data_IF_073894329397
#
_entry.id   IF_073894329397
#
_cell.length_a   1.000
_cell.length_b   1.000
_cell.length_c   1.000
_cell.angle_alpha   90.00
_cell.angle_beta   90.00
_cell.angle_gamma   90.00
#
_symmetry.space_group_name_H-M   'P 1'
#
loop_
_entity.id
_entity.type
_entity.pdbx_description
1 polymer ?
#
# COMPACT_ATOMS: atom_id res chain seq x y z
N UNK A 1 7.40 -3.01 -12.37
CA UNK A 1 7.87 -4.33 -11.94
C UNK A 1 6.73 -5.30 -12.42
N UNK A 2 5.20 -4.73 -11.96
CA UNK A 2 4.23 -5.84 -12.22
C UNK A 2 3.95 -6.49 -13.52
N UNK A 3 3.96 -5.57 -14.65
CA UNK A 3 4.32 -6.38 -16.13
C UNK A 3 5.87 -7.21 -15.86
N UNK A 4 6.79 -7.24 -15.36
CA UNK A 4 7.77 -7.86 -15.55
C UNK A 4 7.46 -9.39 -14.41
N UNK A 5 6.77 -9.38 -13.35
CA UNK A 5 6.23 -10.34 -12.86
C UNK A 5 5.12 -11.21 -13.35
N UNK A 6 4.63 -10.11 -14.08
CA UNK A 6 3.04 -11.32 -15.16
C UNK A 6 4.50 -11.90 -16.12
N UNK A 7 5.31 -11.42 -16.67
CA UNK A 7 6.14 -11.97 -18.01
C UNK A 7 6.99 -13.17 -17.15
N UNK A 8 7.54 -12.86 -15.99
CA UNK A 8 8.10 -14.03 -15.33
C UNK A 8 7.12 -14.99 -14.89
N UNK A 9 6.21 -15.26 -14.95
CA UNK A 9 5.03 -15.90 -13.98
C UNK A 9 4.94 -16.34 -15.33
N UNK A 10 4.34 -15.94 -16.47
CA UNK A 10 4.18 -16.76 -18.01
C UNK A 10 4.90 -17.48 -18.78
N UNK A 11 6.12 -16.81 -18.48
CA UNK A 11 7.69 -17.53 -18.84
C UNK A 11 7.71 -18.63 -17.98
N UNK A 12 7.88 -18.84 -16.61
CA UNK A 12 7.98 -20.17 -15.58
C UNK A 12 7.02 -21.20 -16.51
N UNK A 13 6.04 -20.56 -16.21
CA UNK A 13 4.48 -21.44 -16.71
C UNK A 13 4.78 -22.13 -17.58
N UNK A 14 5.42 -21.37 -18.90
CA UNK A 14 5.78 -22.08 -20.23
C UNK A 14 6.46 -22.93 -20.14
N UNK A 15 7.69 -22.98 -19.20
CA UNK A 15 8.86 -23.70 -18.85
C UNK A 15 8.30 -24.69 -18.36
N UNK A 16 7.59 -24.91 -17.54
CA UNK A 16 7.27 -26.11 -16.74
C UNK A 16 6.11 -27.08 -17.80
N UNK A 17 5.66 -26.82 -18.57
CA UNK A 17 4.65 -27.55 -19.65
C UNK A 17 5.18 -27.62 -21.05
N UNK A 18 6.39 -26.82 -21.18
CA UNK A 18 7.56 -27.41 -22.59
C UNK A 18 8.11 -28.48 -22.36
N UNK A 19 8.65 -28.73 -23.44
CA UNK A 19 10.21 -29.61 -23.20
C UNK A 19 11.32 -28.77 -22.80
N UNK A 20 12.66 -28.84 -22.63
CA UNK A 20 13.85 -28.36 -22.40
C UNK A 20 14.22 -27.44 -23.54
N UNK A 21 14.01 -27.84 -25.10
CA UNK A 21 14.38 -27.01 -26.08
C UNK A 21 12.85 -26.49 -26.75
N UNK A 22 12.14 -25.87 -25.74
CA UNK A 22 11.03 -25.22 -26.16
C UNK A 22 11.28 -23.42 -25.71
N UNK A 23 12.72 -23.04 -25.22
CA UNK A 23 13.22 -21.63 -25.27
C UNK A 23 13.20 -20.90 -26.56
N UNK A 24 12.34 -20.39 -27.38
CA UNK A 24 12.58 -20.41 -28.44
C UNK A 24 12.49 -18.63 -28.80
N UNK A 25 13.00 -17.35 -29.03
CA UNK A 25 12.21 -16.14 -29.28
C UNK A 25 10.75 -16.09 -29.76
N UNK A 26 10.51 -16.71 -30.06
CA UNK A 26 8.82 -16.68 -30.41
C UNK A 26 7.85 -17.11 -29.38
N UNK A 27 8.27 -17.71 -27.93
CA UNK A 27 8.19 -18.49 -26.65
C UNK A 27 8.34 -16.94 -25.34
N UNK A 28 9.11 -15.99 -25.88
CA UNK A 28 10.04 -15.22 -25.15
C UNK A 28 8.33 -13.96 -25.71
N UNK A 29 8.45 -13.63 -26.48
CA UNK A 29 8.15 -12.61 -27.12
C UNK A 29 6.19 -12.40 -26.90
N UNK A 30 5.59 -14.11 -27.03
CA UNK A 30 4.26 -14.34 -26.65
C UNK A 30 4.19 -14.07 -25.30
N UNK A 31 4.96 -14.44 -24.56
CA UNK A 31 5.04 -14.34 -23.18
C UNK A 31 4.85 -12.60 -22.30
N UNK A 32 5.51 -11.69 -23.11
CA UNK A 32 5.94 -10.69 -23.14
C UNK A 32 4.30 -9.87 -23.54
N UNK A 33 3.62 -10.69 -24.36
CA UNK A 33 3.02 -10.03 -25.39
C UNK A 33 1.29 -10.15 -24.40
N UNK A 34 1.36 -11.25 -23.69
CA UNK A 34 0.31 -11.99 -23.04
C UNK A 34 0.34 -10.87 -21.59
N UNK A 35 1.53 -11.10 -21.22
CA UNK A 35 1.83 -9.81 -20.21
C UNK A 35 1.50 -8.51 -20.19
N UNK A 36 1.53 -7.84 -21.44
CA UNK A 36 1.20 -6.70 -21.66
C UNK A 36 0.11 -6.66 -21.68
N UNK A 37 -0.98 -7.09 -22.03
CA UNK A 37 -2.21 -7.02 -22.48
C UNK A 37 -2.88 -7.14 -21.44
N UNK A 38 -2.55 -8.37 -20.32
CA UNK A 38 -2.92 -8.41 -19.02
C UNK A 38 -2.48 -7.10 -18.26
N UNK A 39 -1.59 -6.70 -18.50
CA UNK A 39 -0.94 -5.60 -17.03
C UNK A 39 -1.59 -4.51 -18.16
N UNK A 40 -1.94 -4.16 -18.94
CA UNK A 40 -2.49 -3.18 -19.92
C UNK A 40 -3.99 -2.85 -19.42
N UNK A 41 -4.91 -4.05 -19.20
CA UNK A 41 -6.42 -4.25 -19.02
C UNK A 41 -6.53 -3.72 -17.48
N UNK A 42 -5.77 -4.60 -16.70
CA UNK A 42 -5.64 -4.04 -15.38
C UNK A 42 -5.23 -2.48 -15.04
N UNK A 43 -4.21 -2.04 -15.73
CA UNK A 43 -4.26 -0.49 -15.72
C UNK A 43 -5.01 0.39 -15.71
N UNK A 44 -5.72 -0.31 -16.90
CA UNK A 44 -6.98 0.58 -17.29
C UNK A 44 -8.03 0.63 -16.26
N UNK A 45 -8.37 -0.33 -15.57
CA UNK A 45 -9.34 -0.96 -14.72
C UNK A 45 -8.56 -0.03 -13.33
N UNK A 46 -7.68 0.07 -12.78
CA UNK A 46 -7.15 0.97 -11.98
C UNK A 46 -7.69 2.26 -12.64
N UNK A 47 -7.46 2.61 -13.33
CA UNK A 47 -7.13 4.11 -14.12
C UNK A 47 -8.89 4.36 -13.99
N UNK A 48 -9.80 3.61 -13.92
CA UNK A 48 -11.12 4.16 -13.97
C UNK A 48 -11.56 4.24 -12.62
N UNK A 49 -10.81 3.07 -11.76
CA UNK A 49 -10.69 3.40 -10.21
C UNK A 49 -10.60 4.80 -9.57
N UNK A 50 -9.20 4.77 -9.77
CA UNK A 50 -8.30 6.12 -9.41
C UNK A 50 -9.66 7.37 -9.83
N UNK A 51 -10.00 7.82 -11.37
CA UNK A 51 -10.31 9.01 -11.62
C UNK A 51 -12.08 9.10 -10.87
N UNK A 52 -12.60 7.85 -10.61
CA UNK A 52 -13.95 8.14 -10.13
C UNK A 52 -13.78 8.27 -8.71
N UNK A 53 -13.19 7.79 -7.92
CA UNK A 53 -12.51 8.27 -6.76
C UNK A 53 -12.58 9.78 -6.46
N UNK A 54 -11.74 10.10 -7.43
CA UNK A 54 -11.04 12.07 -7.68
C UNK A 54 -12.36 12.10 -7.90
N UNK A 55 -12.89 12.35 -9.09
CA UNK A 55 -14.12 12.57 -9.22
C UNK A 55 -14.92 13.34 -7.88
N UNK A 56 -15.30 12.20 -7.11
CA UNK A 56 -16.09 12.20 -5.72
C UNK A 56 -14.97 12.90 -4.74
N UNK A 57 -14.19 13.44 -4.90
CA UNK A 57 -13.57 14.50 -4.22
C UNK A 57 -13.31 15.80 -4.51
N UNK A 58 -13.43 16.25 -5.49
CA UNK A 58 -13.00 17.05 -6.43
C UNK A 58 -11.88 17.65 -6.99
N UNK A 59 -10.75 16.70 -6.90
CA UNK A 59 -9.17 16.43 -7.34
C UNK A 59 -9.61 16.73 -8.66
N UNK A 60 -8.71 17.77 -9.56
CA UNK A 60 -8.46 18.45 -10.66
C UNK A 60 -7.61 16.92 -11.17
N UNK A 61 -7.71 17.36 -12.51
CA UNK A 61 -6.59 16.63 -13.39
C UNK A 61 -6.32 14.76 -13.06
N UNK A 62 -7.99 14.19 -13.54
CA UNK A 62 -8.23 12.51 -13.51
C UNK A 62 -7.60 11.95 -14.70
N UNK A 63 -6.87 12.40 -15.15
CA UNK A 63 -6.34 11.72 -16.48
C UNK A 63 -4.79 11.15 -16.46
N UNK A 64 -4.25 12.10 -15.17
CA UNK A 64 -3.05 11.86 -14.30
C UNK A 64 -3.66 10.15 -13.57
N UNK A 65 -5.22 9.43 -13.39
CA UNK A 65 -5.03 8.37 -12.94
C UNK A 65 -4.31 6.84 -14.09
N UNK A 66 -4.20 7.48 -15.24
CA UNK A 66 -4.32 6.40 -16.58
C UNK A 66 -2.97 7.26 -17.21
N UNK A 67 -1.82 7.49 -16.25
CA UNK A 67 -0.23 7.47 -17.12
C UNK A 67 0.17 6.69 -16.26
N UNK A 68 1.01 5.95 -16.43
CA UNK A 68 2.07 4.90 -15.93
C UNK A 68 2.94 6.12 -14.76
N UNK A 69 3.40 5.73 -13.56
CA UNK A 69 4.36 6.55 -12.69
C UNK A 69 3.43 7.61 -12.26
N UNK A 70 2.87 8.42 -12.67
CA UNK A 70 1.62 9.82 -12.38
C UNK A 70 0.52 8.94 -11.51
N UNK A 71 -0.29 8.07 -11.87
CA UNK A 71 -0.95 7.41 -10.86
C UNK A 71 -0.85 7.11 -9.35
N UNK A 72 0.65 6.93 -9.48
CA UNK A 72 0.72 6.50 -7.81
C UNK A 72 1.04 7.27 -7.41
N UNK A 73 1.16 9.01 -7.68
CA UNK A 73 1.08 10.86 -6.85
C UNK A 73 -0.30 10.63 -6.83
N UNK A 74 -1.15 10.10 -8.12
CA UNK A 74 -2.81 10.56 -7.99
C UNK A 74 -3.01 9.70 -7.11
N UNK A 75 -2.64 8.12 -6.83
CA UNK A 75 -2.92 7.43 -5.70
C UNK A 75 -2.55 8.15 -4.06
N UNK A 76 -1.65 8.73 -4.06
CA UNK A 76 -0.98 9.37 -2.96
C UNK A 76 -1.92 10.70 -2.34
N UNK A 77 -2.10 11.43 -3.78
CA UNK A 77 -3.23 12.50 -3.29
C UNK A 77 -4.88 12.14 -2.72
N UNK A 78 -5.10 10.54 -2.74
CA UNK A 78 -6.15 10.04 -2.47
C UNK A 78 -6.00 9.69 -1.25
N UNK A 79 -5.19 9.05 -0.99
CA UNK A 79 -4.46 8.83 0.23
C UNK A 79 -5.38 9.57 1.25
N UNK A 80 -4.16 10.38 1.06
CA UNK A 80 -3.45 11.60 1.78
C UNK A 80 -2.09 11.17 2.77
N UNK A 81 -2.16 11.88 4.10
CA UNK A 81 -1.07 11.24 4.82
C UNK A 81 -0.52 9.69 4.93
N UNK A 82 0.50 9.10 4.97
CA UNK A 82 0.42 8.24 5.12
C UNK A 82 1.16 7.67 6.79
N UNK A 83 0.70 7.24 7.74
CA UNK A 83 0.76 6.84 8.99
C UNK A 83 2.46 5.46 9.33
N UNK A 84 3.48 5.97 9.55
CA UNK A 84 4.65 4.80 8.78
C UNK A 84 5.26 4.76 10.81
N UNK A 85 5.35 3.73 11.42
CA UNK A 85 5.32 3.73 12.77
C UNK A 85 5.04 5.02 13.82
N UNK A 86 3.98 5.19 13.62
CA UNK A 86 3.51 6.42 14.22
C UNK A 86 3.95 8.03 14.00
N UNK A 87 4.74 7.92 12.55
CA UNK A 87 5.54 9.27 11.93
C UNK A 87 4.43 9.49 10.45
N UNK A 88 4.30 10.80 10.18
CA UNK A 88 3.57 11.11 9.25
C UNK A 88 4.46 10.96 8.06
N UNK A 89 4.41 10.43 7.26
CA UNK A 89 5.22 10.15 5.94
C UNK A 89 3.99 11.39 4.97
N UNK A 90 4.54 12.50 4.61
CA UNK A 90 4.07 13.26 3.82
C UNK A 90 4.47 12.92 2.55
N UNK A 91 3.71 12.88 1.35
CA UNK A 91 4.05 12.82 0.01
C UNK A 91 4.31 11.50 -0.08
N UNK A 92 3.75 10.36 0.28
CA UNK A 92 4.25 8.76 0.00
C UNK A 92 4.13 8.28 -1.38
N UNK A 93 3.00 9.35 -1.77
CA UNK A 93 2.62 8.94 -3.49
C UNK A 93 3.95 9.04 -4.29
N UNK A 94 4.59 10.24 -3.95
CA UNK A 94 6.00 10.72 -4.67
C UNK A 94 7.37 9.43 -4.46
N UNK A 95 7.26 9.24 -3.26
CA UNK A 95 8.50 8.27 -3.08
C UNK A 95 7.81 6.81 -3.53
N UNK A 96 6.86 6.98 -3.74
CA UNK A 96 6.53 5.28 -4.14
C UNK A 96 6.47 5.25 -5.86
N UNK A 97 6.29 6.48 -6.37
CA UNK A 97 6.46 6.84 -8.17
C UNK A 97 7.82 6.54 -8.23
N UNK A 98 8.84 7.48 -7.42
CA UNK A 98 10.37 7.52 -7.25
C UNK A 98 10.89 6.27 -7.71
N UNK A 99 9.98 5.43 -6.16
CA UNK A 99 10.40 3.44 -6.11
C UNK A 99 10.17 3.03 -7.65
N UNK A 100 9.14 2.99 -8.15
CA UNK A 100 8.78 2.05 -9.27
C UNK A 100 9.62 2.88 -10.28
N UNK A 101 9.90 3.83 -10.73
CA UNK A 101 10.89 4.43 -12.12
C UNK A 101 12.45 3.54 -11.92
N UNK A 102 12.98 3.78 -10.42
CA UNK A 102 14.29 3.04 -9.93
C UNK A 102 14.03 1.46 -10.51
N UNK A 103 12.68 1.06 -9.62
CA UNK A 103 12.93 -0.36 -10.05
C UNK A 103 12.69 -0.78 -11.41
N UNK A 104 11.71 0.22 -12.20
CA UNK A 104 11.53 -0.21 -14.09
C UNK A 104 12.71 -0.22 -14.56
N UNK A 105 13.76 0.95 -13.96
CA UNK A 105 15.40 1.37 -14.69
C UNK A 105 15.98 0.03 -14.64
N UNK A 106 16.13 -0.88 -13.10
CA UNK A 106 16.73 -1.60 -12.94
C UNK A 106 16.65 -3.11 -13.21
N UNK A 107 15.37 -3.31 -13.40
CA UNK A 107 14.69 -4.41 -14.31
C UNK A 107 15.15 -4.30 -15.89
N UNK A 108 14.74 -3.16 -16.64
CA UNK A 108 14.84 -2.77 -18.06
C UNK A 108 16.28 -3.03 -18.19
N UNK A 109 17.30 -2.41 -17.25
CA UNK A 109 18.81 -3.30 -17.69
C UNK A 109 19.08 -4.45 -17.37
N UNK A 110 18.26 -5.30 -16.25
CA UNK A 110 18.80 -6.30 -16.40
C UNK A 110 17.70 -7.44 -17.53
N UNK A 111 16.66 -6.97 -17.96
CA UNK A 111 16.36 -7.19 -19.34
C UNK A 111 17.53 -7.41 -20.36
N UNK A 112 18.12 -5.81 -20.42
CA UNK A 112 18.86 -5.90 -21.79
C UNK A 112 20.23 -6.44 -21.89
N UNK A 113 20.95 -6.61 -19.97
CA UNK A 113 21.65 -7.88 -20.04
C UNK A 113 21.63 -9.14 -20.55
N UNK A 114 20.25 -9.70 -20.15
CA UNK A 114 19.55 -10.67 -20.40
C UNK A 114 19.98 -10.88 -22.06
N UNK A 115 18.96 -9.83 -22.86
CA UNK A 115 19.44 -10.16 -24.16
C UNK A 115 20.52 -9.81 -25.10
N UNK A 116 21.27 -9.56 -24.19
CA UNK A 116 22.81 -9.02 -24.71
C UNK A 116 23.56 -9.98 -24.80
N UNK A 117 23.86 -10.89 -23.43
CA UNK A 117 24.34 -12.07 -22.96
C UNK A 117 24.00 -13.54 -24.61
N UNK A 118 22.64 -13.42 -24.14
CA UNK A 118 21.66 -14.30 -24.99
C UNK A 118 22.01 -14.33 -26.77
N UNK A 119 22.25 -13.22 -27.61
CA UNK A 119 21.80 -12.67 -28.62
C UNK A 119 23.36 -12.21 -29.40
N UNK A 120 24.34 -11.57 -28.88
CA UNK A 120 25.59 -10.68 -28.94
C UNK A 120 26.78 -12.03 -28.52
N UNK A 121 26.67 -12.30 -27.44
CA UNK A 121 27.78 -13.11 -26.25
C UNK A 121 27.45 -14.51 -26.71
N UNK A 122 26.15 -15.00 -27.06
CA UNK A 122 26.02 -16.21 -27.50
C UNK A 122 26.62 -17.64 -27.97
N UNK A 123 28.18 -17.23 -28.62
CA UNK A 123 28.97 -17.74 -28.84
C UNK A 123 29.88 -18.23 -27.69
N UNK A 124 29.87 -17.47 -26.74
CA UNK A 124 31.00 -17.31 -25.34
C UNK A 124 30.14 -18.25 -24.40
N UNK A 125 29.44 -19.03 -24.44
CA UNK A 125 27.92 -19.71 -23.37
C UNK A 125 28.68 -21.25 -23.89
N UNK A 126 29.28 -21.70 -22.63
CA UNK A 126 29.87 -22.94 -22.26
C UNK A 126 29.17 -23.68 -21.24
N UNK A 127 29.01 -25.06 -21.16
CA UNK A 127 28.93 -25.88 -19.84
C UNK A 127 29.61 -26.24 -19.19
N UNK A 128 29.59 -25.80 -17.70
CA UNK A 128 30.49 -26.20 -16.55
C UNK A 128 30.25 -27.28 -16.31
N UNK A 129 31.51 -28.34 -16.83
CA UNK A 129 31.49 -29.64 -16.51
C UNK A 129 31.59 -30.24 -14.79
N UNK A 130 31.83 -29.65 -13.92
CA UNK A 130 31.35 -29.44 -12.65
C UNK A 130 30.24 -29.55 -12.07
N UNK A 131 29.26 -28.08 -12.55
CA UNK A 131 27.83 -27.97 -11.81
C UNK A 131 26.86 -28.39 -12.85
N UNK A 132 27.35 -28.72 -14.30
CA UNK A 132 26.19 -28.96 -14.96
C UNK A 132 25.46 -27.50 -15.50
N UNK A 133 26.25 -25.91 -15.38
CA UNK A 133 25.00 -24.92 -15.16
C UNK A 133 25.99 -24.75 -16.37
N UNK A 134 24.89 -23.50 -17.06
CA UNK A 134 25.37 -22.53 -18.78
C UNK A 134 26.07 -21.42 -17.50
N UNK A 135 27.31 -21.28 -17.77
CA UNK A 135 28.07 -20.13 -18.28
C UNK A 135 28.75 -19.26 -19.21
N UNK A 136 28.74 -18.69 -18.95
CA UNK A 136 29.88 -17.26 -20.16
C UNK A 136 30.90 -17.22 -19.77
N UNK A 137 32.02 -17.71 -20.60
CA UNK A 137 33.57 -17.63 -20.46
C UNK A 137 34.34 -17.10 -21.41
N UNK A 138 35.28 -16.69 -21.11
CA UNK A 138 36.07 -15.47 -22.24
C UNK A 138 35.45 -14.19 -22.62
N UNK A 139 34.63 -13.96 -21.62
CA UNK A 139 34.20 -12.03 -21.89
C UNK A 139 35.34 -11.37 -21.75
N UNK A 140 35.39 -10.25 -21.92
CA UNK A 140 35.94 -9.32 -21.88
C UNK A 140 35.86 -8.08 -21.66
N UNK A 141 36.13 -6.66 -21.37
CA UNK A 141 35.54 -5.31 -21.41
C UNK A 141 34.09 -5.38 -20.89
N UNK A 142 33.53 -4.75 -21.90
CA UNK A 142 32.17 -4.65 -21.30
C UNK A 142 30.53 -5.71 -21.47
N UNK A 143 31.23 -6.86 -22.16
CA UNK A 143 30.63 -8.36 -21.77
C UNK A 143 31.11 -8.58 -20.12
N UNK A 144 32.53 -9.03 -19.82
CA UNK A 144 32.61 -9.08 -18.75
C UNK A 144 31.38 -8.16 -17.61
N UNK A 145 31.36 -6.77 -17.88
CA UNK A 145 30.52 -6.56 -17.10
C UNK A 145 28.88 -6.32 -16.93
N UNK A 146 28.53 -7.13 -18.09
CA UNK A 146 27.05 -7.63 -18.27
C UNK A 146 27.01 -8.70 -17.79
N UNK A 147 27.67 -9.49 -17.46
CA UNK A 147 27.83 -11.37 -17.51
C UNK A 147 27.99 -10.57 -15.70
N UNK A 148 28.54 -9.76 -15.45
CA UNK A 148 29.08 -10.14 -13.48
C UNK A 148 27.17 -8.98 -13.15
N UNK A 149 27.05 -8.58 -14.03
CA UNK A 149 25.91 -7.41 -13.69
C UNK A 149 24.70 -8.60 -13.44
N UNK A 150 24.24 -9.20 -14.87
CA UNK A 150 23.33 -10.05 -14.92
C UNK A 150 23.63 -11.82 -14.12
N UNK A 151 24.53 -11.69 -13.39
CA UNK A 151 24.57 -12.85 -12.77
C UNK A 151 24.68 -13.20 -10.89
N UNK A 152 25.47 -12.06 -11.26
CA UNK A 152 25.68 -11.49 -9.32
C UNK A 152 24.34 -10.56 -8.50
N UNK A 153 24.86 -9.61 -9.34
CA UNK A 153 24.42 -8.40 -8.75
C UNK A 153 22.71 -8.04 -9.51
N UNK A 154 22.41 -8.45 -10.26
CA UNK A 154 21.45 -7.77 -11.13
C UNK A 154 19.83 -8.19 -9.94
N UNK A 155 19.79 -9.68 -10.29
CA UNK A 155 18.97 -10.27 -9.15
C UNK A 155 18.56 -9.41 -7.78
N UNK A 156 20.09 -9.53 -6.93
CA UNK A 156 19.75 -8.68 -5.83
C UNK A 156 19.37 -7.26 -5.79
N UNK A 157 19.85 -6.49 -6.99
CA UNK A 157 19.87 -5.17 -6.91
C UNK A 157 18.06 -5.07 -7.51
N UNK A 158 17.30 -5.67 -8.20
CA UNK A 158 16.24 -5.85 -8.65
C UNK A 158 15.09 -6.40 -7.17
N UNK A 159 15.91 -6.99 -6.38
CA UNK A 159 15.13 -7.71 -5.28
C UNK A 159 15.09 -6.64 -4.10
N UNK A 160 15.91 -5.83 -3.88
CA UNK A 160 16.31 -4.32 -2.73
C UNK A 160 14.96 -3.74 -3.36
N UNK A 161 15.40 -2.96 -4.46
CA UNK A 161 14.43 -1.85 -5.11
C UNK A 161 13.04 -2.32 -5.22
N UNK A 162 12.65 -3.69 -5.54
CA UNK A 162 11.49 -4.02 -5.63
C UNK A 162 11.02 -3.75 -4.33
N UNK A 163 11.36 -4.63 -3.59
CA UNK A 163 10.95 -4.21 -2.10
C UNK A 163 10.50 -3.03 -1.51
N UNK A 164 11.86 -2.22 -1.53
CA UNK A 164 11.57 -1.05 -1.23
C UNK A 164 10.15 -0.05 -1.79
N UNK A 165 10.18 -0.59 -3.27
CA UNK A 165 9.04 -0.17 -3.78
C UNK A 165 7.56 -0.55 -3.71
N UNK A 166 7.69 -2.23 -3.22
CA UNK A 166 6.57 -2.98 -2.49
C UNK A 166 5.53 -2.16 -1.26
N UNK A 167 6.45 -2.09 -0.44
CA UNK A 167 6.69 -1.28 1.12
C UNK A 167 6.00 0.38 1.02
N UNK A 168 6.36 1.01 0.18
CA UNK A 168 6.01 1.96 -0.24
C UNK A 168 4.10 1.93 -0.67
N UNK A 169 4.56 1.02 -2.17
CA UNK A 169 3.13 0.77 -1.99
C UNK A 169 2.03 0.56 -1.17
N UNK A 170 2.15 -0.79 -0.48
CA UNK A 170 1.73 -1.01 0.46
C UNK A 170 1.45 -0.51 1.52
N UNK A 171 1.92 0.81 1.98
CA UNK A 171 2.16 1.66 3.18
C UNK A 171 1.27 2.68 2.32
N UNK A 172 0.83 3.17 0.81
CA UNK A 172 0.24 4.16 -0.04
C UNK A 172 -1.66 2.98 0.40
N UNK A 173 -1.63 2.36 0.05
CA UNK A 173 -2.63 1.44 -0.32
C UNK A 173 -3.30 1.07 1.12
N UNK A 174 -2.35 0.96 2.15
CA UNK A 174 -3.11 0.91 3.73
C UNK A 174 -3.93 2.01 3.95
N UNK A 175 -2.81 3.29 3.73
CA UNK A 175 -3.67 4.86 3.88
C UNK A 175 -5.04 4.82 3.43
N UNK A 176 -4.85 3.89 1.95
CA UNK A 176 -6.06 4.72 1.02
C UNK A 176 -7.33 3.88 1.64
N UNK A 177 -6.98 2.59 1.61
CA UNK A 177 -8.21 1.45 2.18
C UNK A 177 -8.55 1.46 3.51
N UNK A 178 -7.69 2.17 4.75
CA UNK A 178 -8.11 3.13 5.91
C UNK A 178 -9.81 3.97 5.68
N UNK A 179 -9.55 5.20 4.51
CA UNK A 179 -10.29 5.89 4.21
C UNK A 179 -11.40 5.26 3.70
N UNK A 180 -11.61 4.47 2.39
CA UNK A 180 -12.32 3.99 1.87
C UNK A 180 -12.95 2.44 2.16
N UNK A 181 -12.44 2.32 2.99
CA UNK A 181 -12.73 0.64 3.62
C UNK A 181 -12.26 0.06 4.80
N UNK A 182 -12.59 0.73 5.61
CA UNK A 182 -11.94 0.73 7.14
C UNK A 182 -12.37 -0.32 7.83
N UNK A 183 -13.04 -1.55 7.01
CA UNK A 183 -13.49 -2.93 7.99
C UNK A 183 -12.36 -3.71 8.29
N UNK A 184 -12.03 -3.86 6.72
CA UNK A 184 -10.97 -5.19 6.61
C UNK A 184 -9.58 -4.70 6.32
N UNK A 185 -9.01 -3.53 6.38
CA UNK A 185 -8.09 -2.57 5.46
C UNK A 185 -7.10 -3.43 5.58
N UNK A 186 -6.67 -3.85 6.73
CA UNK A 186 -5.50 -4.36 7.11
C UNK A 186 -5.46 -5.89 6.37
N UNK A 187 -5.95 -6.48 6.37
CA UNK A 187 -6.12 -7.58 5.20
C UNK A 187 -6.02 -7.55 3.66
N UNK A 188 -6.89 -6.76 3.74
CA UNK A 188 -6.82 -6.34 1.83
C UNK A 188 -5.36 -5.64 2.08
N UNK A 189 -4.92 -5.10 2.42
CA UNK A 189 -3.47 -4.69 2.55
C UNK A 189 -2.73 -5.98 2.27
N UNK A 190 -2.55 -6.66 3.08
CA UNK A 190 -1.84 -7.78 3.27
C UNK A 190 -1.94 -8.51 1.58
N UNK A 191 -3.15 -9.00 1.67
CA UNK A 191 -3.55 -9.74 0.00
C UNK A 191 -2.65 -8.72 -1.20
N UNK A 192 -2.41 -7.32 -1.37
CA UNK A 192 -1.86 -6.90 -2.02
C UNK A 192 -0.18 -7.28 -1.91
N UNK A 193 0.41 -7.21 -0.77
CA UNK A 193 1.72 -7.47 -0.66
C UNK A 193 2.11 -8.61 -0.94
N UNK A 194 1.29 -9.54 -0.68
CA UNK A 194 1.72 -11.26 -1.67
C UNK A 194 1.47 -10.63 -3.03
N UNK A 195 0.07 -10.48 -3.39
CA UNK A 195 -0.34 -10.36 -5.02
C UNK A 195 -0.08 -9.15 -5.20
N UNK A 196 0.41 -8.69 -5.78
CA UNK A 196 0.43 -6.93 -5.91
C UNK A 196 -0.21 -6.70 -7.25
N UNK A 197 -0.74 -7.65 -7.99
CA UNK A 197 -1.78 -7.26 -8.93
C UNK A 197 -3.11 -7.29 -8.45
N UNK A 198 -3.32 -7.42 -7.07
CA UNK A 198 -5.01 -7.36 -6.36
C UNK A 198 -4.90 -5.71 -6.25
N UNK A 199 -3.82 -4.71 -6.26
CA UNK A 199 -4.13 -3.50 -5.95
C UNK A 199 -5.02 -2.49 -7.11
N UNK A 200 -4.74 -3.60 -8.55
CA UNK A 200 -5.58 -2.87 -9.49
C UNK A 200 -7.06 -3.17 -9.36
N UNK A 201 -7.59 -4.13 -8.67
CA UNK A 201 -8.57 -4.98 -8.72
C UNK A 201 -9.52 -4.31 -7.21
N UNK A 202 -8.41 -3.94 -6.90
CA UNK A 202 -9.39 -3.55 -5.33
C UNK A 202 -9.09 -1.76 -5.53
N UNK A 203 -8.45 -1.11 -6.28
CA UNK A 203 -8.79 0.37 -6.14
C UNK A 203 -9.97 0.63 -6.95
N UNK A 204 -10.44 -0.44 -8.10
CA UNK A 204 -11.37 -0.13 -9.07
C UNK A 204 -12.75 -0.78 -8.33
N UNK A 205 -12.48 -1.91 -7.13
CA UNK A 205 -13.98 -2.35 -6.31
C UNK A 205 -14.35 -0.97 -5.65
N UNK A 206 -13.19 -0.41 -5.15
CA UNK A 206 -13.68 0.47 -3.96
C UNK A 206 -13.68 2.15 -4.83
N UNK A 207 -14.04 2.25 -6.07
CA UNK A 207 -14.21 3.02 -6.60
C UNK A 207 -15.73 4.11 -6.26
N UNK A 208 -16.45 3.50 -6.10
CA UNK A 208 -17.87 3.95 -5.51
C UNK A 208 -17.94 4.50 -4.04
N UNK A 209 -16.75 4.11 -3.35
CA UNK A 209 -16.72 4.00 -1.96
C UNK A 209 -16.68 5.66 -1.17
N UNK A 210 -17.21 5.90 0.04
CA UNK A 210 -16.86 7.95 0.19
C UNK A 210 -15.79 7.50 1.40
N UNK A 211 -15.19 8.56 1.13
CA UNK A 211 -13.77 8.76 2.10
C UNK A 211 -14.64 9.18 3.85
N UNK A 212 -14.20 7.93 4.87
CA UNK A 212 -14.42 7.97 5.75
C UNK A 212 -13.44 8.05 6.98
N UNK A 213 -13.71 9.22 7.57
CA UNK A 213 -12.98 9.75 8.62
C UNK A 213 -12.48 8.57 9.89
N UNK A 214 -11.60 8.14 9.65
CA UNK A 214 -10.90 6.66 10.56
C UNK A 214 -11.18 6.91 11.92
N UNK A 215 -10.69 8.06 12.39
CA UNK A 215 -10.69 8.26 13.94
C UNK A 215 -12.11 8.17 13.88
N UNK A 216 -13.10 8.85 13.76
CA UNK A 216 -14.38 8.90 13.94
C UNK A 216 -15.43 7.87 13.74
N UNK A 217 -14.52 6.87 12.75
CA UNK A 217 -15.16 5.66 12.36
C UNK A 217 -14.67 4.61 13.62
N UNK A 218 -13.62 4.64 14.46
CA UNK A 218 -13.21 3.85 15.57
C UNK A 218 -13.50 4.04 16.49
N UNK A 219 -14.49 5.36 17.17
CA UNK A 219 -14.70 6.15 17.96
C UNK A 219 -16.22 5.41 18.17
N UNK A 220 -17.16 5.44 16.83
CA UNK A 220 -18.30 5.40 16.63
C UNK A 220 -18.42 3.58 17.23
N UNK A 221 -17.49 3.13 16.60
CA UNK A 221 -17.53 1.51 16.92
C UNK A 221 -16.95 1.07 18.22
N UNK A 222 -16.00 1.93 18.81
CA UNK A 222 -15.91 1.83 20.14
C UNK A 222 -17.15 2.07 20.90
N UNK A 223 -17.89 2.83 21.18
CA UNK A 223 -18.98 3.51 21.49
C UNK A 223 -20.15 2.21 21.10
N UNK A 224 -20.11 1.46 20.21
CA UNK A 224 -21.26 0.74 19.91
C UNK A 224 -20.99 -0.45 20.63
N UNK A 225 -19.64 -0.91 20.82
CA UNK A 225 -19.48 -2.21 21.38
C UNK A 225 -19.48 -1.83 23.44
N UNK A 226 -19.21 -0.44 23.49
CA UNK A 226 -19.42 -0.02 24.76
C UNK A 226 -20.68 -0.07 25.12
N UNK A 227 -22.07 0.15 24.53
CA UNK A 227 -23.00 0.30 24.25
C UNK A 227 -23.58 -1.34 25.07
N UNK A 228 -23.06 -2.43 23.80
CA UNK A 228 -23.28 -3.88 23.72
C UNK A 228 -22.94 -4.48 25.06
N UNK A 229 -21.71 -4.01 25.33
CA UNK A 229 -21.36 -4.19 26.88
C UNK A 229 -21.95 -3.95 27.84
N UNK A 230 -22.56 -2.46 27.95
CA UNK A 230 -23.04 -1.88 29.18
C UNK A 230 -24.09 -2.11 29.07
N UNK A 231 -25.06 -2.62 28.13
CA UNK A 231 -26.54 -3.33 27.98
C UNK A 231 -26.53 -4.75 27.91
N UNK A 232 -25.50 -5.39 27.83
CA UNK A 232 -25.53 -6.70 28.34
C UNK A 232 -24.30 -6.94 29.17
N UNK A 233 -25.36 -6.78 30.75
CA UNK A 233 -24.45 -7.31 31.86
C UNK A 233 -24.13 -8.60 31.78
N UNK A 234 -23.30 -9.37 31.74
CA UNK A 234 -22.22 -10.57 31.92
C UNK A 234 -23.53 -11.10 33.11
N UNK A 235 -24.22 -12.30 32.85
CA UNK A 235 -24.81 -13.07 34.10
C UNK A 235 -24.11 -14.66 34.55
N UNK A 236 -23.07 -14.60 34.21
CA UNK A 236 -22.25 -15.64 34.80
C UNK A 236 -20.17 -15.26 34.83
N UNK A 237 -20.03 -14.72 36.31
CA UNK A 237 -18.86 -15.14 36.69
C UNK A 237 -17.98 -13.67 36.74
N UNK A 238 -18.65 -13.38 37.81
CA UNK A 238 -17.70 -12.82 39.01
C UNK A 238 -17.10 -13.63 40.46
N UNK A 239 -16.00 -13.15 40.76
CA UNK A 239 -14.64 -13.45 41.35
C UNK A 239 -13.09 -13.59 41.17
N UNK A 240 -12.71 -13.37 42.26
CA UNK A 240 -12.08 -11.69 43.28
C UNK A 240 -10.79 -11.64 43.79
N UNK A 241 -9.81 -10.96 44.14
CA UNK A 241 -9.13 -10.29 44.91
C UNK A 241 -7.59 -10.75 43.90
N UNK A 242 -7.30 -9.18 44.05
CA UNK A 242 -5.94 -8.76 43.85
C UNK A 242 -5.88 -6.90 43.97
N UNK A 243 -5.64 -6.66 45.19
CA UNK A 243 -5.58 -5.59 45.70
C UNK A 243 -4.48 -4.59 45.20
N UNK A 244 -5.03 -3.12 45.39
CA UNK A 244 -4.30 -2.08 45.30
C UNK A 244 -3.29 -1.59 45.33
N UNK A 245 -2.37 -0.15 45.40
CA UNK A 245 -2.88 1.17 44.87
C UNK A 245 -2.06 2.19 44.71
N UNK A 246 -2.61 3.03 43.72
CA UNK A 246 -2.09 4.40 44.00
C UNK A 246 -2.60 5.11 42.72
N UNK A 247 -3.01 6.30 43.72
CA UNK A 247 -3.37 7.86 42.41
C UNK A 247 -4.92 7.90 41.86
N UNK A 248 -5.75 7.76 43.00
CA UNK A 248 -6.34 9.24 42.86
C UNK A 248 -6.58 9.93 43.52
N UNK A 249 -6.57 11.33 43.51
CA UNK A 249 -7.07 12.53 44.34
C UNK A 249 -8.82 12.08 44.73
N UNK A 250 -8.82 13.32 45.83
CA UNK A 250 -9.96 12.60 46.68
C UNK A 250 -11.12 13.25 46.80
N UNK A 251 -12.28 12.82 47.17
CA UNK A 251 -13.40 13.34 48.11
C UNK A 251 -13.67 13.95 48.73
N UNK A 252 -14.84 14.35 48.85
CA UNK A 252 -15.08 14.92 50.40
C UNK A 252 -16.54 15.70 49.85
N UNK A 253 -18.00 14.78 50.04
CA UNK A 253 -18.58 14.69 51.05
C UNK A 253 -19.15 16.28 51.98
N UNK A 254 -20.32 16.34 52.16
CA UNK A 254 -21.32 15.58 52.50
C UNK A 254 -22.67 16.60 52.75
N UNK A 255 -23.99 16.56 52.46
CA UNK A 255 -24.92 17.24 53.06
C UNK A 255 -25.78 17.38 54.76
N UNK A 256 -25.95 18.51 55.15
CA UNK A 256 -27.17 19.28 56.07
C UNK A 256 -26.69 20.18 56.91
N UNK A 257 -27.60 20.79 56.86
CA UNK A 257 -27.76 21.73 58.29
C UNK A 257 -27.27 23.32 58.13
N UNK A 258 -28.24 24.38 58.18
CA UNK A 258 -28.36 25.31 58.90
C UNK A 258 -27.39 26.84 59.25
N UNK A 259 -28.94 28.00 59.00
CA UNK A 259 -28.87 29.06 59.62
C UNK A 259 -27.94 29.93 58.45
N UNK A 260 -28.44 31.41 57.66
CA UNK A 260 -29.94 31.85 58.39
C UNK A 260 -29.81 33.24 57.29
N UNK A 261 -30.88 33.65 56.97
CA UNK A 261 -31.29 34.84 56.65
C UNK A 261 -30.91 35.79 55.70
N UNK A 262 -31.33 36.24 54.88
CA UNK A 262 -32.61 36.12 54.35
C UNK A 262 -32.92 37.78 53.29
N UNK A 263 -34.08 37.56 52.88
CA UNK A 263 -34.47 38.79 52.12
C UNK A 263 -33.77 39.03 50.31
N UNK A 264 -34.78 39.26 49.80
CA UNK A 264 -35.91 39.11 49.13
C UNK A 264 -36.08 39.85 48.05
N UNK A 265 -36.91 39.82 47.16
CA UNK A 265 -37.43 40.49 45.46
C UNK A 265 -36.46 40.57 44.76
N UNK A 266 -37.04 39.99 43.85
CA UNK A 266 -37.49 40.32 41.85
C UNK A 266 -38.22 42.00 41.69
N UNK A 267 -38.29 42.40 40.57
CA UNK A 267 -37.64 42.17 39.32
C UNK A 267 -37.30 43.59 39.12
N UNK A 268 -36.82 42.72 37.80
CA UNK A 268 -37.22 43.76 36.03
C UNK A 268 -37.18 45.20 36.47
N UNK A 269 -36.10 45.75 35.14
CA UNK A 269 -35.73 46.74 33.83
C UNK A 269 -34.41 46.69 33.08
N UNK A 270 -34.31 46.66 31.99
CA UNK A 270 -34.48 47.34 31.10
C UNK A 270 -33.91 48.89 31.04
N UNK A 271 -33.03 48.56 29.81
CA UNK A 271 -32.18 49.88 29.00
C UNK A 271 -31.18 50.38 30.01
N UNK A 272 -29.98 51.07 29.52
CA UNK A 272 -29.89 51.83 28.30
C UNK A 272 -28.16 52.05 28.57
N UNK A 273 -27.87 51.99 26.91
CA UNK A 273 -27.20 53.07 26.18
C UNK A 273 -25.37 53.71 26.54
N UNK A 274 -24.11 53.38 26.28
CA UNK A 274 -23.20 54.79 26.17
C UNK A 274 -21.90 53.73 26.15
N UNK A 275 -21.27 53.44 25.09
CA UNK A 275 -20.15 54.86 24.62
C UNK A 275 -19.29 55.23 25.83
N UNK A 276 -17.89 54.47 26.18
CA UNK A 276 -16.91 55.60 25.91
C UNK A 276 -15.98 54.86 25.76
#
# INVERSE_FOLDING_TARGET
MEFFNLYQSFFTTSLMFGSANSVTPRLIFSCAGVALLVWCGLFILQGFGLSEMAKRRGIEKRWMAFVPFANLLYLGKLAGDCEVFGHKMKKAGLYAMLAQIVTTITLAALTVSEALLFTVYASNLTINSTTGSIVWTGLDGFAEVINQFYCNWGDLLCSVVGLIYELLVFLLMMSLLKKYYPKNYLFMSFVQLFVPITRFILIFALRKNTPIDYDAYMRARYEEYARRNAYGGNPYGGNPYGNNPYNRPPYGNNPYGQSGYGNSQNPNSGYEKGRS
#
